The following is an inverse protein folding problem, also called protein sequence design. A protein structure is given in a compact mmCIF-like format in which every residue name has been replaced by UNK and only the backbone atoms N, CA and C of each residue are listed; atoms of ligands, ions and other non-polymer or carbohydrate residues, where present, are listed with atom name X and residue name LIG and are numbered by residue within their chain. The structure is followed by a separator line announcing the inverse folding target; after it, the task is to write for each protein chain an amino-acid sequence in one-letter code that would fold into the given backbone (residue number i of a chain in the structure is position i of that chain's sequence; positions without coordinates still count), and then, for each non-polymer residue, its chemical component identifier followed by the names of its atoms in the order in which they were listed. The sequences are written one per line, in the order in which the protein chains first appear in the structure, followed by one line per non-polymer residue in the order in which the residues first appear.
data_IF_176620601577
#
_entry.id   IF_176620601577
#
_cell.length_a   1.000
_cell.length_b   1.000
_cell.length_c   1.000
_cell.angle_alpha   90.00
_cell.angle_beta   90.00
_cell.angle_gamma   90.00
#
_symmetry.space_group_name_H-M   'P 1'
#
loop_
_entity.id
_entity.type
_entity.pdbx_description
1 polymer ?
#
# COMPACT_ATOMS: atom_id res chain seq x y z
N UNK A 1 -14.14 7.09 -11.94
CA UNK A 1 -13.39 6.31 -12.15
C UNK A 1 -13.45 5.65 -13.46
N UNK A 2 -12.36 5.51 -14.28
CA UNK A 2 -11.89 5.66 -15.39
C UNK A 2 -13.03 3.94 -16.03
N UNK A 3 -13.41 2.91 -16.69
CA UNK A 3 -14.37 2.64 -17.02
C UNK A 3 -13.55 1.13 -17.21
N UNK A 4 -12.48 1.02 -17.06
CA UNK A 4 -11.54 0.00 -17.01
C UNK A 4 -10.95 -0.62 -16.25
N UNK A 5 -11.22 -0.38 -14.99
CA UNK A 5 -11.19 -1.20 -13.55
C UNK A 5 -11.41 -2.49 -13.62
N UNK A 6 -12.74 -3.40 -14.14
CA UNK A 6 -12.90 -4.46 -14.19
C UNK A 6 -11.97 -5.36 -15.09
N UNK A 7 -11.47 -4.67 -16.39
CA UNK A 7 -10.39 -4.95 -16.92
C UNK A 7 -8.47 -5.27 -16.56
N UNK A 8 -8.81 -3.96 -15.62
CA UNK A 8 -7.24 -4.89 -15.18
C UNK A 8 -7.15 -6.08 -14.15
N UNK A 9 -5.87 -6.32 -14.09
CA UNK A 9 -5.09 -7.38 -13.64
C UNK A 9 -5.47 -7.24 -11.83
N UNK A 10 -6.15 -7.87 -11.22
CA UNK A 10 -6.71 -8.09 -9.48
C UNK A 10 -5.78 -9.03 -9.13
N UNK A 11 -5.18 -8.30 -7.50
CA UNK A 11 -4.05 -9.50 -7.12
C UNK A 11 -4.99 -9.81 -5.81
N UNK A 12 -5.08 -10.56 -5.36
CA UNK A 12 -5.85 -11.07 -4.41
C UNK A 12 -5.06 -10.70 -3.00
N UNK A 13 -5.43 -10.21 -1.93
CA UNK A 13 -4.65 -9.92 -0.90
C UNK A 13 -5.78 -10.55 0.42
N UNK A 14 -5.24 -11.60 1.30
CA UNK A 14 -5.93 -12.21 2.34
C UNK A 14 -7.82 -12.36 1.33
N UNK A 15 -7.86 -12.94 0.44
CA UNK A 15 -9.10 -13.15 -0.45
C UNK A 15 -9.39 -12.14 -0.92
N UNK A 16 -9.13 -11.02 -0.55
CA UNK A 16 -9.59 -10.10 -1.30
C UNK A 16 -9.03 -9.61 -2.61
N UNK A 17 -10.23 -8.74 -3.35
CA UNK A 17 -9.35 -7.83 -4.76
C UNK A 17 -8.81 -6.73 -4.52
N UNK A 18 -7.58 -6.56 -5.18
CA UNK A 18 -6.94 -5.41 -5.19
C UNK A 18 -6.05 -5.11 -6.47
N UNK A 19 -6.44 -3.71 -6.82
CA UNK A 19 -5.27 -3.18 -7.85
C UNK A 19 -4.17 -2.56 -7.80
N UNK A 20 -3.21 -2.99 -8.17
CA UNK A 20 -1.77 -1.34 -8.19
C UNK A 20 -2.00 -0.04 -8.00
N UNK A 21 -2.10 0.81 -7.13
CA UNK A 21 -2.62 1.94 -7.72
C UNK A 21 -1.87 2.84 -8.58
N UNK A 22 -0.20 2.30 -8.99
CA UNK A 22 0.18 2.82 -10.34
C UNK A 22 -0.44 2.38 -11.99
N UNK A 23 -1.28 1.42 -11.94
CA UNK A 23 -2.22 1.32 -13.06
C UNK A 23 -3.03 1.98 -12.97
N UNK A 24 -3.90 2.91 -12.07
CA UNK A 24 -5.18 3.44 -11.84
C UNK A 24 -4.98 4.77 -12.15
N UNK A 25 -3.80 5.00 -11.32
CA UNK A 25 -3.24 6.73 -11.20
C UNK A 25 -2.08 6.69 -11.71
N UNK A 26 -1.30 7.21 -12.83
CA UNK A 26 -0.32 7.24 -13.86
C UNK A 26 0.16 8.54 -12.77
N UNK A 27 -0.53 9.58 -12.03
CA UNK A 27 0.12 11.03 -11.26
C UNK A 27 0.90 9.92 -10.22
N UNK A 28 2.22 11.03 -9.83
CA UNK A 28 2.99 11.44 -9.24
C UNK A 28 3.72 10.24 -8.08
N UNK A 29 4.87 9.34 -8.09
CA UNK A 29 5.18 9.01 -7.59
C UNK A 29 5.60 10.20 -5.93
N UNK A 30 4.45 9.33 -4.88
CA UNK A 30 4.64 9.93 -3.91
C UNK A 30 5.96 10.09 -3.11
N UNK A 31 6.24 11.36 -2.42
CA UNK A 31 7.52 11.61 -1.88
C UNK A 31 7.77 10.96 -0.12
N UNK A 32 6.77 10.06 -0.40
CA UNK A 32 6.63 9.19 1.00
C UNK A 32 7.94 8.20 1.57
N UNK A 33 8.24 9.13 2.68
CA UNK A 33 9.55 7.98 2.92
C UNK A 33 9.25 6.46 2.80
N UNK A 34 8.29 6.06 2.84
CA UNK A 34 7.75 4.34 2.90
C UNK A 34 7.22 3.22 1.32
N UNK A 35 7.09 4.68 0.60
CA UNK A 35 7.45 4.52 -0.95
C UNK A 35 8.44 3.09 -1.47
N UNK A 36 9.70 3.44 -0.90
CA UNK A 36 10.41 2.17 -1.35
C UNK A 36 10.44 0.92 -0.77
N UNK A 37 9.78 0.66 0.45
CA UNK A 37 9.84 -0.28 1.57
C UNK A 37 8.29 -0.59 0.65
N UNK A 38 7.49 -0.80 0.27
CA UNK A 38 6.27 -0.90 -0.11
C UNK A 38 4.90 -0.48 -1.30
N UNK A 39 4.61 -1.57 -1.56
CA UNK A 39 3.63 -1.11 -2.57
C UNK A 39 2.34 -0.72 -2.57
N UNK A 40 1.75 -0.11 -3.17
CA UNK A 40 0.18 0.54 -2.97
C UNK A 40 -0.81 -0.03 -3.99
N UNK A 41 -1.75 -0.22 -3.18
CA UNK A 41 -2.95 -0.79 -3.88
C UNK A 41 -4.61 -0.35 -3.16
N UNK A 42 -5.12 0.02 -4.58
CA UNK A 42 -6.74 -0.01 -4.31
C UNK A 42 -7.62 -1.27 -4.46
N UNK A 43 -7.72 -1.20 -2.95
CA UNK A 43 -8.87 -2.14 -2.68
C UNK A 43 -10.09 -1.68 -3.34
N UNK A 44 -10.74 -3.37 -4.41
CA UNK A 44 -11.99 -3.34 -4.88
C UNK A 44 -12.70 -3.80 -4.01
N UNK A 45 -14.26 -3.59 -3.80
CA UNK A 45 -15.45 -4.30 -3.73
C UNK A 45 -15.96 -5.21 -4.87
N UNK A 46 -17.29 -6.38 -4.39
CA UNK A 46 -17.47 -7.06 -5.70
C UNK A 46 -18.16 -6.45 -6.57
N UNK A 47 -18.38 -5.22 -6.26
CA UNK A 47 -18.82 -4.21 -7.44
C UNK A 47 -17.65 -3.67 -8.63
N UNK A 48 -16.35 -4.21 -8.17
CA UNK A 48 -15.12 -3.13 -8.89
C UNK A 48 -15.16 -1.89 -8.27
N UNK A 49 -16.04 -1.40 -7.17
CA UNK A 49 -16.09 -0.16 -6.92
C UNK A 49 -14.96 0.47 -5.81
N UNK A 50 -14.29 1.14 -5.84
CA UNK A 50 -12.82 1.74 -4.74
C UNK A 50 -13.02 2.00 -3.59
N UNK A 51 -12.77 0.79 -2.52
CA UNK A 51 -12.88 1.23 -1.21
C UNK A 51 -11.65 1.73 -0.47
N UNK A 52 -10.95 2.00 -0.99
CA UNK A 52 -9.79 2.76 -0.63
C UNK A 52 -8.36 2.29 -1.13
N UNK A 53 -6.97 3.67 -0.12
CA UNK A 53 -5.92 2.94 -0.50
C UNK A 53 -5.28 2.22 0.62
N UNK A 54 -4.27 1.40 0.25
CA UNK A 54 -3.79 0.32 0.92
C UNK A 54 -2.09 0.43 0.41
N UNK A 55 -1.52 0.36 1.94
CA UNK A 55 0.13 -0.47 1.27
C UNK A 55 0.48 -1.29 1.68
N UNK A 56 0.69 -2.50 1.57
CA UNK A 56 1.75 -3.69 1.72
C UNK A 56 3.24 -3.31 1.90
N UNK A 57 3.81 -4.14 3.06
CA UNK A 57 5.09 -3.93 3.60
C UNK A 57 5.98 -4.99 2.16
N UNK A 58 6.49 -4.86 1.32
CA UNK A 58 7.34 -5.44 0.52
C UNK A 58 8.14 -6.22 1.23
N UNK A 59 8.95 -5.89 2.55
CA UNK A 59 10.09 -6.56 3.33
C UNK A 59 9.05 -7.83 4.01
N UNK A 60 8.03 -7.62 4.23
CA UNK A 60 6.78 -8.50 5.03
C UNK A 60 6.55 -9.38 3.91
N UNK A 61 6.39 -8.85 2.55
CA UNK A 61 5.64 -9.80 1.29
C UNK A 61 6.86 -11.21 1.29
N UNK A 62 8.10 -10.78 1.37
CA UNK A 62 9.67 -11.42 0.79
C UNK A 62 9.56 -12.49 1.96
N UNK A 63 9.17 -12.31 3.39
CA UNK A 63 9.16 -12.91 4.36
C UNK A 63 8.19 -14.28 4.20
N UNK A 64 7.08 -14.21 3.01
CA UNK A 64 5.73 -14.60 3.56
C UNK A 64 4.61 -14.40 4.27
N UNK A 65 4.53 -13.10 4.60
CA UNK A 65 3.79 -12.53 5.84
C UNK A 65 3.30 -11.43 5.37
N UNK A 66 2.07 -11.27 4.97
CA UNK A 66 1.11 -10.02 4.34
C UNK A 66 0.59 -9.16 5.19
N UNK A 67 1.69 -8.42 5.25
CA UNK A 67 1.70 -7.01 6.55
C UNK A 67 0.67 -5.94 5.26
N UNK A 68 -0.58 -5.61 5.33
CA UNK A 68 -1.11 -4.52 5.04
C UNK A 68 -1.57 -3.34 5.66
N UNK A 69 -2.06 -2.13 4.93
CA UNK A 69 -2.33 -0.93 6.04
C UNK A 69 -3.22 -0.42 4.88
N UNK A 70 -3.95 0.62 5.54
CA UNK A 70 -4.86 1.05 5.09
C UNK A 70 -4.40 2.36 5.43
N UNK A 71 -4.25 3.39 4.09
CA UNK A 71 -3.84 4.92 3.87
C UNK A 71 -5.24 5.73 3.76
N UNK A 72 -6.00 5.74 5.30
CA UNK A 72 -6.88 6.69 5.32
C UNK A 72 -6.56 7.89 5.00
N UNK A 73 -7.34 8.88 3.97
CA UNK A 73 -7.13 10.26 3.68
C UNK A 73 -5.29 10.43 3.03
N UNK A 74 -5.01 9.10 2.48
CA UNK A 74 -3.99 9.60 2.25
C UNK A 74 -2.49 9.31 3.54
N UNK A 75 -2.72 9.02 4.73
CA UNK A 75 -1.97 9.17 5.66
C UNK A 75 -1.07 7.91 5.86
N UNK A 76 0.42 8.09 5.75
CA UNK A 76 1.66 7.13 6.25
C UNK A 76 1.87 6.77 7.49
N UNK A 77 1.40 6.90 8.57
CA UNK A 77 1.61 6.81 9.78
C UNK A 77 1.80 5.60 10.47
N UNK A 78 0.69 4.59 9.74
CA UNK A 78 0.69 3.17 10.38
C UNK A 78 1.99 2.60 9.48
N UNK A 79 2.16 2.62 8.17
CA UNK A 79 3.30 2.38 7.63
C UNK A 79 4.56 2.69 8.27
N UNK A 80 4.69 4.11 8.34
CA UNK A 80 5.61 4.56 9.49
C UNK A 80 6.27 4.06 10.68
N UNK A 81 5.33 3.99 11.25
CA UNK A 81 5.55 3.10 12.40
C UNK A 81 5.84 1.56 12.56
N UNK A 82 5.00 0.76 11.79
CA UNK A 82 5.20 -0.36 11.39
C UNK A 82 6.95 -0.51 10.84
N UNK A 83 7.57 0.43 9.74
CA UNK A 83 8.80 0.13 9.34
C UNK A 83 9.85 0.64 10.66
N UNK A 84 9.43 1.61 11.01
CA UNK A 84 10.16 1.77 12.68
C UNK A 84 10.65 0.84 13.66
N UNK A 85 9.25 0.29 13.96
CA UNK A 85 9.24 -0.56 14.89
C UNK A 85 9.60 -2.11 14.46
N UNK A 86 9.29 -2.76 13.35
CA UNK A 86 9.65 -4.30 13.34
C UNK A 86 11.09 -4.31 12.21
N UNK A 87 11.07 -3.10 11.16
CA UNK A 87 12.10 -3.09 9.95
C UNK A 87 13.68 -2.32 10.64
N UNK A 88 13.08 -1.43 11.91
CA UNK A 88 14.56 -0.44 12.52
C UNK A 88 14.74 0.49 11.38
N UNK A 89 13.73 0.68 10.32
CA UNK A 89 14.11 1.65 9.25
C UNK A 89 13.42 3.46 9.64
N UNK A 90 13.62 4.19 8.84
CA UNK A 90 13.33 5.33 9.01
C UNK A 90 13.06 5.83 10.68
N UNK A 91 13.92 5.49 11.13
CA UNK A 91 13.71 5.92 12.81
C UNK A 91 14.26 7.44 12.57
N UNK A 92 14.00 8.17 13.78
CA UNK A 92 14.17 9.35 13.54
C UNK A 92 15.44 9.61 14.22
N UNK A 93 16.64 10.33 14.07
CA UNK A 93 17.92 10.28 14.21
C UNK A 93 17.76 11.47 15.65
N UNK A 94 16.97 10.78 16.73
CA UNK A 94 17.06 11.10 18.17
C UNK A 94 18.90 10.24 18.44
N UNK A 95 19.77 11.21 18.59
CA UNK A 95 20.79 11.58 18.33
C UNK A 95 21.01 11.22 19.92
N UNK A 96 22.26 10.47 20.75
CA UNK A 96 21.92 10.78 22.30
C UNK A 96 22.24 11.55 23.33
#
# INVERSE_FOLDING_TARGET
LPSAVCDMPKILINSKPYIRSEWVNKKRKNRSPIEPYGSRFVKLDREHRNCGEYWLCDLCDEQGVTTIFSLLRGTTSGPLDHLRQHHKLLRSRTSS
#
